data_IF_817609285485
#
_entry.id   IF_817609285485
#
_cell.length_a   1.000
_cell.length_b   1.000
_cell.length_c   1.000
_cell.angle_alpha   90.00
_cell.angle_beta   90.00
_cell.angle_gamma   90.00
#
_symmetry.space_group_name_H-M   'P 1'
#
loop_
_entity.id
_entity.type
_entity.pdbx_description
1 polymer ?
#
# COMPACT_ATOMS: atom_id res chain seq x y z
N UNK A 1 -15.20 1.10 0.27
CA UNK A 1 -14.71 0.30 1.12
C UNK A 1 -14.02 -0.25 -0.49
N UNK A 2 -12.56 0.04 -0.22
CA UNK A 2 -11.59 -0.81 -1.52
C UNK A 2 -11.77 -2.22 -1.32
N UNK A 3 -12.23 -2.46 -2.82
CA UNK A 3 -12.62 -4.34 -3.03
C UNK A 3 -11.02 -5.12 -3.65
N UNK A 4 -11.61 -6.42 -3.67
CA UNK A 4 -10.41 -7.10 -4.62
C UNK A 4 -10.75 -6.87 -6.14
N UNK A 5 -11.81 -6.63 -6.15
CA UNK A 5 -12.35 -6.13 -7.76
C UNK A 5 -11.21 -4.55 -8.29
N UNK A 6 -10.93 -3.88 -7.18
CA UNK A 6 -10.00 -2.70 -7.62
C UNK A 6 -8.74 -2.73 -7.21
N UNK A 7 -8.30 -3.94 -6.86
CA UNK A 7 -6.98 -4.14 -7.01
C UNK A 7 -6.25 -5.12 -8.75
N UNK A 8 -5.21 -5.06 -8.64
CA UNK A 8 -4.19 -6.12 -9.39
C UNK A 8 -3.92 -7.26 -8.38
N UNK A 9 -4.36 -7.96 -9.05
CA UNK A 9 -4.44 -9.92 -8.18
C UNK A 9 -3.31 -9.34 -7.58
N UNK A 10 -2.74 -9.90 -6.10
CA UNK A 10 -1.54 -10.27 -5.46
C UNK A 10 -0.73 -11.17 -6.07
N UNK A 11 0.79 -11.10 -6.02
CA UNK A 11 1.39 -12.45 -6.20
C UNK A 11 2.58 -12.32 -5.27
N UNK A 12 2.40 -13.38 -4.04
CA UNK A 12 4.13 -13.62 -3.81
C UNK A 12 5.60 -13.23 -4.41
N UNK A 13 5.23 -13.50 -5.81
CA UNK A 13 6.66 -13.27 -6.53
C UNK A 13 6.76 -11.92 -7.31
N UNK A 14 5.44 -11.01 -6.92
CA UNK A 14 5.60 -9.75 -7.27
C UNK A 14 6.39 -8.77 -6.29
N UNK A 15 7.05 -8.03 -6.46
CA UNK A 15 7.48 -6.78 -5.54
C UNK A 15 6.93 -5.56 -5.72
N UNK A 16 6.22 -5.61 -3.97
CA UNK A 16 5.47 -4.21 -4.15
C UNK A 16 5.88 -3.05 -3.45
N UNK A 17 7.11 -2.85 -3.51
CA UNK A 17 7.72 -1.77 -2.73
C UNK A 17 7.25 -0.15 -4.07
N UNK A 18 7.24 0.96 -3.17
CA UNK A 18 6.98 1.81 -3.89
C UNK A 18 5.82 1.46 -4.69
N UNK A 19 4.63 1.09 -4.25
CA UNK A 19 3.04 0.92 -4.77
C UNK A 19 2.33 1.58 -3.88
N UNK A 20 0.87 1.07 -4.28
CA UNK A 20 -0.21 1.53 -3.35
C UNK A 20 -0.97 0.49 -3.07
N UNK A 21 -1.23 0.23 -2.17
CA UNK A 21 -1.95 -1.29 -1.83
C UNK A 21 -3.18 -0.99 -0.83
N UNK A 22 -4.10 -1.89 -0.73
CA UNK A 22 -5.13 -2.19 -0.29
C UNK A 22 -5.36 -3.06 0.83
N UNK A 23 -5.36 -3.17 2.20
CA UNK A 23 -5.19 -4.18 3.09
C UNK A 23 -7.19 -4.35 3.13
N UNK A 24 -6.89 -5.69 3.40
CA UNK A 24 -7.98 -6.24 3.55
C UNK A 24 -8.87 -5.96 4.73
N UNK A 25 -9.99 -5.58 4.84
CA UNK A 25 -10.86 -4.78 5.90
C UNK A 25 -11.10 -6.37 6.94
N UNK A 26 -10.96 -7.72 6.31
CA UNK A 26 -11.15 -8.73 7.27
C UNK A 26 -9.80 -8.21 8.68
N UNK A 27 -8.91 -7.58 8.53
CA UNK A 27 -8.14 -7.58 9.05
C UNK A 27 -8.40 -6.57 10.12
N UNK A 28 -9.22 -5.44 9.75
CA UNK A 28 -9.30 -4.04 10.43
C UNK A 28 -10.58 -4.24 11.11
N UNK A 29 -10.61 -3.81 11.83
CA UNK A 29 -11.59 -3.62 13.05
C UNK A 29 -13.13 -2.86 12.89
N UNK A 30 -13.70 -3.02 12.77
CA UNK A 30 -15.60 -2.99 12.07
C UNK A 30 -15.46 -1.11 12.15
N UNK A 31 -14.90 -0.18 13.05
CA UNK A 31 -15.18 0.96 12.84
C UNK A 31 -14.13 1.56 11.97
N UNK A 32 -13.02 0.27 11.55
CA UNK A 32 -11.88 1.32 10.50
C UNK A 32 -11.98 0.40 9.42
N UNK A 33 -13.15 -0.34 8.72
CA UNK A 33 -13.61 -0.91 7.67
C UNK A 33 -13.86 0.38 6.57
N UNK A 34 -13.00 1.41 6.38
CA UNK A 34 -12.86 2.09 5.47
C UNK A 34 -11.56 2.52 4.20
N UNK A 35 -11.97 3.12 3.55
CA UNK A 35 -10.81 3.30 2.38
C UNK A 35 -9.63 3.72 3.17
N UNK A 36 -9.85 4.67 3.77
CA UNK A 36 -8.80 5.50 4.27
C UNK A 36 -7.96 5.00 5.22
N UNK A 37 -8.44 3.62 6.01
CA UNK A 37 -7.71 3.08 6.18
C UNK A 37 -7.49 1.82 5.73
N UNK A 38 -7.50 1.30 4.24
CA UNK A 38 -7.14 0.43 3.58
C UNK A 38 -5.85 1.03 2.92
N UNK A 39 -6.13 1.95 2.55
CA UNK A 39 -4.70 2.44 1.72
C UNK A 39 -3.43 3.22 2.19
N UNK A 40 -2.20 1.78 1.86
CA UNK A 40 -0.70 2.52 2.44
C UNK A 40 0.12 2.50 0.91
N UNK A 41 1.22 3.14 1.50
CA UNK A 41 1.71 3.55 0.32
C UNK A 41 3.07 2.24 1.54
N UNK A 42 3.68 1.60 0.45
CA UNK A 42 4.77 0.47 0.76
C UNK A 42 6.58 0.74 0.53
N UNK A 43 6.76 1.30 1.81
CA UNK A 43 7.91 1.21 2.00
C UNK A 43 9.14 0.56 1.75
N UNK A 44 8.99 -0.62 2.26
CA UNK A 44 10.04 -1.71 2.63
C UNK A 44 9.47 -3.26 3.71
N UNK A 45 10.60 -3.65 4.06
CA UNK A 45 10.27 -5.08 4.30
C UNK A 45 10.38 -6.34 3.49
N UNK A 46 10.93 -7.30 4.06
CA UNK A 46 11.16 -8.77 3.14
C UNK A 46 9.69 -9.58 2.98
N UNK A 47 8.55 -8.70 3.23
CA UNK A 47 6.84 -9.43 2.99
C UNK A 47 6.76 -8.66 1.64
N UNK A 48 7.19 -7.41 1.43
CA UNK A 48 7.42 -6.48 -0.06
C UNK A 48 8.03 -6.89 -1.32
N UNK A 49 9.31 -7.57 -1.09
CA UNK A 49 10.08 -7.75 -1.96
C UNK A 49 9.46 -9.23 -2.43
N UNK A 50 10.16 -9.65 -3.51
CA UNK A 50 9.75 -10.72 -4.63
C UNK A 50 10.20 -12.12 -4.03
N UNK A 51 9.80 -12.75 -3.78
CA UNK A 51 10.35 -14.23 -3.62
C UNK A 51 10.34 -14.15 -2.43
N UNK A 52 10.54 -13.16 -1.40
CA UNK A 52 11.30 -13.22 0.14
C UNK A 52 10.67 -14.43 0.74
N UNK A 53 11.18 -14.70 2.14
CA UNK A 53 10.95 -15.39 2.56
C UNK A 53 10.20 -15.06 3.92
N UNK A 54 10.35 -13.45 4.39
CA UNK A 54 10.00 -12.80 4.90
C UNK A 54 8.43 -12.51 4.82
N UNK A 55 7.66 -12.20 5.47
CA UNK A 55 5.96 -11.71 5.40
C UNK A 55 5.56 -9.98 6.06
N UNK A 56 7.09 -9.50 6.41
CA UNK A 56 6.51 -8.27 6.94
C UNK A 56 6.62 -7.14 5.70
N UNK A 57 5.28 -6.17 5.86
CA UNK A 57 5.39 -5.40 4.38
C UNK A 57 4.88 -4.02 5.92
N UNK A 58 6.29 -3.21 5.67
CA UNK A 58 6.09 -1.50 6.12
C UNK A 58 5.74 -0.76 5.33
N UNK A 59 4.62 -0.52 5.78
CA UNK A 59 3.70 1.16 4.89
C UNK A 59 3.08 1.84 6.05
N UNK A 60 3.19 3.23 4.84
CA UNK A 60 2.68 4.04 5.59
C UNK A 60 1.11 4.44 4.91
N UNK A 61 0.29 4.89 5.69
CA UNK A 61 -1.35 5.35 5.74
C UNK A 61 -1.33 6.68 4.65
N UNK A 62 -1.93 6.24 3.46
CA UNK A 62 -2.32 7.59 2.66
C UNK A 62 -2.55 8.78 3.56
N UNK A 63 -3.81 8.64 4.07
CA UNK A 63 -4.78 9.50 4.99
C UNK A 63 -3.74 10.35 6.30
N UNK A 64 -3.39 9.37 6.97
CA UNK A 64 -2.83 10.14 8.37
C UNK A 64 -1.45 10.22 8.14
N UNK A 65 -0.65 9.31 7.30
CA UNK A 65 0.34 9.96 7.30
C UNK A 65 1.64 9.06 8.36
N UNK A 66 1.04 7.75 8.91
CA UNK A 66 1.29 7.00 9.77
C UNK A 66 2.07 5.88 9.67
N UNK A 67 3.48 5.68 9.73
CA UNK A 67 3.73 4.31 9.60
C UNK A 67 3.36 2.84 9.86
N UNK A 68 3.27 1.74 9.66
CA UNK A 68 2.85 0.52 10.53
C UNK A 68 3.17 -0.61 9.48
N UNK A 69 3.21 -1.93 10.48
CA UNK A 69 3.18 -2.96 9.59
C UNK A 69 2.40 -3.91 9.31
N UNK A 70 2.11 -4.53 8.26
CA UNK A 70 1.27 -5.84 8.03
C UNK A 70 2.09 -7.29 7.19
N UNK A 71 1.16 -8.02 7.58
CA UNK A 71 1.49 -9.28 7.10
C UNK A 71 1.37 -9.11 5.66
N UNK A 72 2.05 -9.76 4.57
CA UNK A 72 1.58 -9.86 3.12
C UNK A 72 0.28 -10.73 2.79
N UNK A 73 -0.05 -11.56 3.48
CA UNK A 73 -1.09 -12.31 3.64
C UNK A 73 -2.33 -11.64 4.09
N UNK A 74 -2.00 -9.91 4.32
CA UNK A 74 -3.20 -9.34 4.64
C UNK A 74 -3.39 -7.87 3.28
N UNK A 75 -2.17 -8.34 2.55
CA UNK A 75 -2.74 -6.94 1.11
C UNK A 75 -3.19 -8.05 0.33
N UNK A 76 -4.41 -7.03 -0.16
CA UNK A 76 -5.75 -7.49 -1.32
C UNK A 76 -5.08 -7.31 -2.53
N UNK A 77 -3.79 -5.99 -2.48
CA UNK A 77 -3.14 -6.39 -3.96
C UNK A 77 -3.15 -4.60 -4.08
N UNK A 78 -2.15 -4.44 -5.45
CA UNK A 78 -2.42 -3.20 -5.79
C UNK A 78 -3.03 -2.68 -5.99
N UNK A 79 -3.28 -1.35 -5.74
CA UNK A 79 -4.90 -0.82 -6.48
C UNK A 79 -5.01 -0.17 -7.25
N UNK A 80 -5.44 -0.88 -8.35
CA UNK A 80 -5.74 0.20 -9.64
C UNK A 80 -5.90 1.76 -9.69
N UNK A 81 -4.58 2.55 -10.90
CA UNK A 81 -4.72 4.32 -10.66
C UNK A 81 -6.31 4.01 -10.83
N UNK A 82 -7.19 4.27 -11.69
CA UNK A 82 -8.33 4.12 -11.68
C UNK A 82 -9.72 3.74 -10.34
N UNK A 83 -9.05 3.44 -9.84
CA UNK A 83 -9.84 3.34 -8.10
C UNK A 83 -9.61 3.73 -7.30
N UNK A 84 -8.33 4.13 -7.18
CA UNK A 84 -7.97 5.31 -6.29
C UNK A 84 -8.82 6.44 -5.83
N UNK A 85 -9.67 6.86 -4.29
CA UNK A 85 -10.15 8.13 -4.13
C UNK A 85 -9.66 9.44 -4.36
N UNK A 86 -10.23 10.70 -4.97
CA UNK A 86 -9.10 11.82 -5.44
C UNK A 86 -8.29 12.11 -4.58
N UNK A 87 -8.38 12.22 -3.13
CA UNK A 87 -7.93 12.00 -2.24
C UNK A 87 -6.29 11.34 -1.95
N UNK A 88 -6.71 10.33 -2.38
CA UNK A 88 -6.23 9.61 -2.18
C UNK A 88 -4.41 9.29 -3.37
N UNK A 89 -5.44 9.62 -5.00
CA UNK A 89 -4.30 10.09 -5.69
C UNK A 89 -3.11 11.43 -5.55
N UNK A 90 -3.81 12.57 -4.67
CA UNK A 90 -2.93 13.57 -4.41
C UNK A 90 -1.88 13.10 -3.45
N UNK A 91 -2.41 12.15 -2.52
CA UNK A 91 -1.52 11.51 -1.71
C UNK A 91 -0.33 10.71 -1.96
N UNK A 92 -0.77 9.67 -3.03
CA UNK A 92 0.23 9.06 -3.87
C UNK A 92 1.08 9.81 -5.03
N UNK A 93 0.72 11.33 -5.09
CA UNK A 93 1.33 11.53 -6.06
C UNK A 93 2.87 12.57 -5.33
N UNK A 94 2.47 13.08 -3.98
CA UNK A 94 3.17 13.38 -3.45
C UNK A 94 4.29 12.76 -2.83
N UNK A 95 3.97 11.67 -2.19
CA UNK A 95 5.04 10.44 -2.09
C UNK A 95 5.95 10.11 -3.19
N UNK A 96 5.55 9.76 -4.39
CA UNK A 96 5.85 9.69 -5.68
C UNK A 96 7.39 10.74 -5.99
N UNK A 97 6.99 11.82 -6.04
CA UNK A 97 7.49 13.58 -6.29
C UNK A 97 8.43 13.65 -4.83
N UNK A 98 8.52 13.43 -3.72
CA UNK A 98 9.15 13.19 -2.51
C UNK A 98 10.42 12.36 -2.88
N UNK A 99 9.88 11.27 -3.71
CA UNK A 99 10.86 10.20 -3.72
C UNK A 99 11.99 10.42 -4.63
N UNK A 100 11.42 11.07 -5.91
CA UNK A 100 12.30 11.53 -7.14
C UNK A 100 13.05 12.68 -6.80
N UNK A 101 12.73 13.48 -6.10
CA UNK A 101 13.29 15.02 -5.56
C UNK A 101 14.87 13.85 -4.71
N UNK A 102 14.61 12.99 -3.96
CA UNK A 102 15.78 12.44 -3.17
C UNK A 102 16.21 11.89 -4.08
N UNK A 103 16.02 11.11 -5.06
CA UNK A 103 17.08 10.28 -5.60
C UNK A 103 17.98 11.37 -6.99
N UNK A 104 17.17 12.99 -7.01
CA UNK A 104 18.41 13.75 -8.09
C UNK A 104 18.82 14.86 -7.09
N UNK A 105 18.97 14.89 -5.71
CA UNK A 105 20.06 15.79 -4.94
C UNK A 105 21.37 14.75 -4.25
N UNK A 106 20.78 13.53 -5.22
CA UNK A 106 22.34 12.23 -4.84
C UNK A 106 23.01 12.52 -6.01
#
# INVERSE_FOLDING_TARGET
>A
LITEADCIPDHYSKDINGTIIAIDPKVLKPEFQRADRQLYYVTGGFGASANSRGSAVFCTNLHTGKSTRYERMDVMGEVKPECLPEWAKEKAQELLHKKRNKDKER
#
